data_IF_346456999000
#
_entry.id   IF_346456999000
#
_cell.length_a   1.000
_cell.length_b   1.000
_cell.length_c   1.000
_cell.angle_alpha   90.00
_cell.angle_beta   90.00
_cell.angle_gamma   90.00
#
_symmetry.space_group_name_H-M   'P 1'
#
loop_
_entity.id
_entity.type
_entity.pdbx_description
1 polymer ?
#
# COMPACT_ATOMS: atom_id res chain seq x y z
N UNK A 1 8.44 -2.64 -23.22
CA UNK A 1 9.57 -3.61 -22.41
C UNK A 1 8.31 -4.25 -21.46
N UNK A 2 8.17 -5.39 -22.04
CA UNK A 2 7.89 -6.37 -20.98
C UNK A 2 8.33 -6.54 -19.70
N UNK A 3 7.48 -6.83 -18.42
CA UNK A 3 7.88 -7.75 -17.22
C UNK A 3 6.78 -7.91 -16.05
N UNK A 4 6.95 -8.96 -15.32
CA UNK A 4 6.03 -9.65 -14.53
C UNK A 4 6.07 -8.78 -13.16
N UNK A 5 4.89 -8.43 -12.18
CA UNK A 5 5.01 -7.97 -11.17
C UNK A 5 4.13 -8.93 -10.25
N UNK A 6 4.70 -9.04 -8.79
CA UNK A 6 3.93 -9.68 -8.29
C UNK A 6 3.85 -8.94 -6.67
N UNK A 7 2.58 -9.04 -6.17
CA UNK A 7 2.36 -8.10 -5.02
C UNK A 7 1.68 -8.89 -3.98
N UNK A 8 1.94 -8.00 -2.53
CA UNK A 8 0.75 -8.95 -1.88
C UNK A 8 0.81 -8.29 -0.60
N UNK A 9 -0.20 -7.77 0.55
CA UNK A 9 -0.23 -7.09 1.49
C UNK A 9 -0.76 -7.81 2.64
N UNK A 10 -0.69 -6.79 3.78
CA UNK A 10 -1.06 -7.34 5.63
C UNK A 10 -0.62 -8.50 5.93
N UNK A 11 0.84 -8.97 5.54
CA UNK A 11 1.93 -9.84 5.97
C UNK A 11 1.96 -10.12 7.69
N UNK A 12 1.29 -8.74 8.49
CA UNK A 12 1.32 -8.36 9.85
C UNK A 12 2.40 -9.41 10.66
N UNK A 13 3.93 -9.73 9.68
CA UNK A 13 5.16 -10.72 9.78
C UNK A 13 5.21 -10.45 11.52
N UNK A 14 5.44 -9.44 12.39
CA UNK A 14 5.34 -9.18 13.68
C UNK A 14 4.49 -10.56 14.51
N UNK A 15 3.38 -10.71 14.14
CA UNK A 15 2.71 -11.96 14.44
C UNK A 15 3.72 -13.22 14.86
N UNK A 16 4.94 -13.63 13.99
CA UNK A 16 5.21 -14.52 13.60
C UNK A 16 6.68 -14.37 14.46
N UNK A 17 6.74 -13.70 14.94
CA UNK A 17 8.28 -13.18 15.36
C UNK A 17 8.86 -14.30 16.24
N UNK A 18 10.10 -15.06 16.58
CA UNK A 18 10.96 -14.16 15.51
C UNK A 18 11.06 -14.83 13.97
N UNK A 19 10.62 -15.39 13.68
CA UNK A 19 10.19 -15.92 12.32
C UNK A 19 9.22 -14.95 11.08
N UNK A 20 9.68 -15.24 9.98
CA UNK A 20 8.76 -14.20 8.87
C UNK A 20 8.33 -15.78 7.93
N UNK A 21 7.18 -15.54 6.87
CA UNK A 21 6.83 -15.90 6.37
C UNK A 21 7.83 -16.80 5.21
N UNK A 22 7.82 -17.79 4.54
CA UNK A 22 8.90 -18.22 3.34
C UNK A 22 8.41 -17.32 2.46
N UNK A 23 9.59 -17.54 0.99
CA UNK A 23 9.11 -17.10 0.11
C UNK A 23 8.03 -17.78 -0.55
N UNK A 24 7.89 -19.21 -0.37
CA UNK A 24 7.17 -20.68 -0.82
C UNK A 24 5.78 -19.92 -0.15
N UNK A 25 5.70 -19.61 0.82
CA UNK A 25 4.37 -19.23 1.71
C UNK A 25 3.39 -18.03 0.91
N UNK A 26 4.62 -16.98 0.62
CA UNK A 26 4.12 -15.99 -0.28
C UNK A 26 3.72 -16.01 -1.37
N UNK A 27 4.46 -16.77 -2.05
CA UNK A 27 4.23 -16.65 -3.96
C UNK A 27 3.86 -17.78 -4.49
N UNK A 28 4.05 -18.91 -3.33
CA UNK A 28 3.53 -20.42 -3.83
C UNK A 28 4.42 -21.14 -5.04
N UNK A 29 5.62 -20.94 -4.87
CA UNK A 29 7.27 -21.19 -5.40
C UNK A 29 8.38 -21.36 -4.90
N UNK A 30 9.30 -22.09 -5.56
CA UNK A 30 10.53 -22.26 -4.79
C UNK A 30 11.79 -21.87 -5.77
N UNK A 31 11.42 -21.33 -6.91
CA UNK A 31 11.90 -20.34 -8.09
C UNK A 31 13.05 -19.56 -7.45
N UNK A 32 14.56 -19.22 -7.75
CA UNK A 32 15.80 -18.74 -7.06
C UNK A 32 15.16 -17.09 -7.68
N UNK A 33 14.38 -17.10 -9.13
CA UNK A 33 13.93 -15.12 -9.44
C UNK A 33 12.36 -16.05 -9.52
N UNK A 34 12.12 -14.64 -9.14
CA UNK A 34 10.45 -14.83 -8.55
C UNK A 34 9.53 -14.25 -10.13
N UNK A 35 9.82 -12.75 -10.18
CA UNK A 35 9.17 -11.60 -10.89
C UNK A 35 10.36 -10.92 -11.07
N UNK A 36 9.73 -9.93 -11.96
CA UNK A 36 10.71 -8.36 -12.17
C UNK A 36 10.51 -7.87 -10.87
N UNK A 37 9.49 -7.79 -10.77
CA UNK A 37 9.09 -6.51 -9.42
C UNK A 37 8.19 -7.14 -8.20
N UNK A 38 8.56 -6.81 -6.93
CA UNK A 38 7.58 -6.97 -6.05
C UNK A 38 6.93 -5.95 -5.34
N UNK A 39 5.94 -6.28 -5.39
CA UNK A 39 4.98 -4.91 -4.37
C UNK A 39 4.42 -5.32 -3.17
N UNK A 40 5.40 -5.10 -1.85
CA UNK A 40 4.77 -4.79 -0.58
C UNK A 40 3.78 -3.62 -0.63
N UNK A 41 2.37 -4.00 -0.28
CA UNK A 41 1.30 -2.94 -0.30
C UNK A 41 0.67 -3.23 0.95
N UNK A 42 1.85 -2.37 2.03
CA UNK A 42 1.53 -2.01 3.23
C UNK A 42 0.96 -3.45 4.38
N UNK A 43 1.24 -3.12 5.78
CA UNK A 43 0.88 -3.51 6.81
C UNK A 43 1.72 -4.64 6.79
N UNK A 44 3.28 -4.54 6.75
CA UNK A 44 4.07 -5.32 6.35
C UNK A 44 4.29 -5.76 8.27
N UNK A 45 4.89 -4.78 8.53
CA UNK A 45 5.59 -5.06 10.28
C UNK A 45 5.50 -3.26 10.68
N UNK A 46 5.41 -2.82 11.76
CA UNK A 46 6.02 -1.93 12.27
C UNK A 46 7.25 -1.12 11.97
N UNK A 47 7.32 0.09 11.73
CA UNK A 47 8.73 1.03 11.61
C UNK A 47 9.50 0.69 12.25
N UNK A 48 8.91 1.09 13.83
CA UNK A 48 8.86 0.78 15.33
C UNK A 48 10.49 -0.36 15.51
N UNK A 49 9.86 -1.52 15.00
CA UNK A 49 10.95 -2.91 14.82
C UNK A 49 11.62 -2.69 13.44
N UNK A 50 12.49 -1.30 12.77
CA UNK A 50 12.96 -1.69 12.02
C UNK A 50 14.06 -2.44 11.46
N UNK A 51 14.53 -2.96 12.29
CA UNK A 51 15.77 -3.98 12.08
C UNK A 51 15.23 -5.01 11.82
N UNK A 52 14.23 -5.86 12.34
CA UNK A 52 12.91 -6.72 12.32
C UNK A 52 13.03 -6.85 10.61
N UNK A 53 11.97 -5.30 10.23
CA UNK A 53 11.62 -5.64 9.15
C UNK A 53 12.39 -5.42 7.83
N UNK A 54 13.82 -4.76 8.47
CA UNK A 54 15.36 -5.01 7.45
C UNK A 54 15.19 -6.54 7.19
N UNK A 55 15.29 -7.36 8.44
CA UNK A 55 15.60 -8.89 7.98
C UNK A 55 14.87 -9.37 7.01
N UNK A 56 13.79 -9.24 6.98
CA UNK A 56 12.64 -9.58 5.92
C UNK A 56 12.58 -9.24 4.89
N UNK A 57 12.68 -7.62 4.73
CA UNK A 57 13.25 -7.37 3.11
C UNK A 57 14.30 -7.90 2.50
N UNK A 58 15.52 -7.85 3.49
CA UNK A 58 16.95 -8.60 2.93
C UNK A 58 16.82 -10.47 2.33
N UNK A 59 16.08 -10.57 2.95
CA UNK A 59 15.74 -12.45 2.44
C UNK A 59 14.77 -11.88 1.08
N UNK A 60 13.89 -11.10 1.22
CA UNK A 60 13.02 -10.88 0.16
C UNK A 60 13.63 -10.48 -1.25
N UNK A 61 14.53 -9.89 -1.12
CA UNK A 61 15.01 -8.76 -2.16
C UNK A 61 15.77 -9.55 -3.01
N UNK A 62 16.68 -10.45 -2.92
CA UNK A 62 17.07 -11.46 -3.74
C UNK A 62 16.31 -12.51 -4.96
N UNK A 63 15.25 -12.64 -4.96
CA UNK A 63 14.48 -12.66 -5.63
C UNK A 63 13.70 -11.98 -6.56
N UNK A 64 13.90 -10.85 -6.54
CA UNK A 64 12.98 -9.79 -7.45
C UNK A 64 14.35 -8.94 -8.00
N UNK A 65 13.94 -8.52 -9.22
CA UNK A 65 15.08 -7.02 -9.96
C UNK A 65 14.65 -6.05 -8.83
N UNK A 66 13.51 -5.63 -8.27
CA UNK A 66 12.91 -4.05 -7.59
C UNK A 66 11.82 -4.77 -6.88
N UNK A 67 12.09 -4.54 -5.58
CA UNK A 67 11.27 -4.43 -4.50
C UNK A 67 10.96 -3.22 -4.24
N UNK A 68 9.99 -3.34 -4.16
CA UNK A 68 8.82 -1.79 -3.61
C UNK A 68 7.88 -1.97 -2.65
N UNK A 69 8.08 -1.18 -1.67
CA UNK A 69 7.38 -1.35 -0.49
C UNK A 69 6.28 0.32 -0.31
N UNK A 70 5.10 0.60 -0.38
CA UNK A 70 4.02 1.37 -0.11
C UNK A 70 3.96 1.10 1.39
N UNK A 71 3.90 1.77 2.61
CA UNK A 71 3.77 1.61 3.46
C UNK A 71 1.95 1.64 3.75
N UNK A 72 1.74 0.94 5.03
CA UNK A 72 -0.05 0.83 5.34
C UNK A 72 0.24 1.53 7.18
N UNK A 73 -0.98 1.71 7.34
CA UNK A 73 -0.59 2.08 9.06
C UNK A 73 -0.49 1.78 9.98
N UNK A 74 -0.60 -0.14 9.42
CA UNK A 74 0.52 -0.23 10.85
C UNK A 74 1.98 -0.08 11.03
N UNK A 75 2.81 0.31 9.40
CA UNK A 75 4.19 0.70 9.45
C UNK A 75 4.50 1.79 10.48
N UNK A 76 3.65 2.62 11.03
CA UNK A 76 3.04 3.66 11.70
C UNK A 76 2.81 3.13 13.10
N UNK A 77 2.21 2.41 14.03
CA UNK A 77 1.46 2.25 14.48
C UNK A 77 3.00 1.84 15.88
N UNK A 78 2.54 2.69 16.94
CA UNK A 78 3.93 2.70 17.82
C UNK A 78 3.05 1.79 19.09
N UNK A 79 3.31 0.41 19.19
CA UNK A 79 2.32 -0.21 20.22
C UNK A 79 4.16 -0.57 21.87
N UNK A 80 4.87 -0.07 21.46
CA UNK A 80 5.93 -0.23 22.39
C UNK A 80 5.52 0.70 23.30
N UNK A 81 6.83 1.15 24.20
CA UNK A 81 6.94 1.46 25.61
C UNK A 81 6.84 3.15 24.81
N UNK A 82 7.83 3.29 23.95
CA UNK A 82 7.97 4.72 23.39
C UNK A 82 7.35 5.20 22.60
N UNK A 83 7.16 6.36 22.12
CA UNK A 83 6.12 6.93 21.33
C UNK A 83 7.65 7.49 20.18
N UNK A 84 6.75 7.20 19.19
CA UNK A 84 7.45 7.77 17.50
C UNK A 84 6.39 8.42 16.84
N UNK A 85 7.03 9.69 16.36
CA UNK A 85 6.06 10.34 15.60
C UNK A 85 6.70 10.24 13.86
N UNK A 86 6.10 10.06 13.18
CA UNK A 86 5.22 9.79 11.51
C UNK A 86 6.63 9.99 11.36
N UNK A 87 6.82 11.50 11.41
CA UNK A 87 8.42 11.66 10.93
C UNK A 87 9.72 11.05 11.27
N UNK A 88 9.77 10.57 12.44
CA UNK A 88 10.55 9.88 13.36
C UNK A 88 10.45 8.22 12.29
N UNK A 89 9.39 8.01 12.00
CA UNK A 89 8.97 6.54 11.17
C UNK A 89 9.51 6.38 9.86
N UNK A 90 9.52 8.00 9.60
CA UNK A 90 9.46 8.01 7.96
C UNK A 90 11.30 8.51 7.75
N UNK A 91 11.82 8.88 8.50
CA UNK A 91 13.60 9.19 8.45
C UNK A 91 13.96 7.28 8.75
N UNK A 92 13.42 6.77 9.89
CA UNK A 92 13.92 5.34 10.28
C UNK A 92 13.72 4.36 9.02
N UNK A 93 12.46 4.48 8.33
CA UNK A 93 12.14 3.73 6.80
C UNK A 93 13.41 4.28 6.13
N UNK A 94 13.56 4.90 5.70
CA UNK A 94 14.82 5.76 4.48
C UNK A 94 16.12 4.96 4.95
N UNK A 95 16.51 4.16 6.23
CA UNK A 95 17.47 3.59 6.23
C UNK A 95 17.69 2.18 5.31
N UNK A 96 16.46 1.80 5.16
CA UNK A 96 16.08 0.94 4.78
C UNK A 96 16.48 0.80 2.93
N UNK A 97 16.42 1.18 2.41
CA UNK A 97 16.65 1.90 0.67
C UNK A 97 17.93 1.95 0.89
N UNK A 98 18.97 2.32 1.76
CA UNK A 98 20.42 2.61 2.10
C UNK A 98 20.91 1.49 1.88
N UNK A 99 20.47 0.38 2.16
CA UNK A 99 21.08 -0.46 3.22
C UNK A 99 20.54 -1.86 2.32
N UNK A 100 19.68 -1.86 1.43
CA UNK A 100 18.89 -2.86 0.39
C UNK A 100 18.96 -1.85 -1.30
N UNK A 101 20.06 -2.55 -2.32
CA UNK A 101 19.98 -1.40 -3.01
C UNK A 101 19.04 -1.55 -4.33
N UNK A 102 18.10 -2.62 -4.65
CA UNK A 102 17.13 -2.97 -5.58
C UNK A 102 15.76 -2.09 -4.53
N UNK A 103 15.73 -1.87 -3.55
CA UNK A 103 14.55 -1.50 -2.78
C UNK A 103 14.09 0.08 -2.89
N UNK A 104 12.68 0.25 -2.91
CA UNK A 104 12.35 0.98 -3.39
C UNK A 104 11.20 1.60 -1.90
N UNK A 105 10.40 2.87 -1.56
CA UNK A 105 9.91 3.08 -0.32
C UNK A 105 8.52 4.13 -0.95
N UNK A 106 7.57 3.66 -1.32
CA UNK A 106 7.08 4.99 -2.35
C UNK A 106 5.91 5.34 -1.07
N UNK A 107 5.73 6.52 -0.81
CA UNK A 107 4.32 6.93 -0.26
C UNK A 107 4.42 8.05 -0.86
N UNK A 108 3.33 8.32 -1.36
CA UNK A 108 2.99 9.59 -2.40
C UNK A 108 4.11 9.95 -3.28
N UNK A 109 4.64 9.08 -3.87
CA UNK A 109 5.53 8.83 -5.02
C UNK A 109 5.67 8.17 -5.84
N UNK A 110 6.21 7.91 -7.15
CA UNK A 110 6.18 7.12 -8.03
C UNK A 110 7.70 6.73 -8.41
N UNK A 111 8.06 6.12 -9.15
CA UNK A 111 8.72 5.79 -10.36
C UNK A 111 8.53 5.44 -11.45
N UNK A 112 9.67 5.77 -12.43
CA UNK A 112 9.44 5.32 -14.19
C UNK A 112 10.39 4.25 -14.76
N UNK A 113 9.56 3.25 -15.01
CA UNK A 113 10.19 1.81 -16.04
C UNK A 113 9.44 2.15 -17.04
N UNK A 114 10.71 2.38 -17.87
CA UNK A 114 10.11 2.43 -19.62
C UNK A 114 8.77 3.49 -19.34
N UNK A 115 7.94 3.19 -20.25
CA UNK A 115 6.75 3.81 -20.07
C UNK A 115 5.63 3.67 -19.40
N UNK A 116 6.17 2.75 -18.20
CA UNK A 116 4.96 2.44 -17.34
C UNK A 116 5.41 3.29 -15.78
N UNK A 117 4.74 4.05 -15.83
CA UNK A 117 4.42 4.29 -14.12
C UNK A 117 4.39 4.23 -13.10
N UNK A 118 4.95 3.90 -11.37
CA UNK A 118 3.99 2.79 -10.49
C UNK A 118 4.13 3.88 -9.29
N UNK A 119 2.90 4.53 -9.04
CA UNK A 119 2.51 4.87 -8.16
C UNK A 119 2.36 4.46 -6.49
N UNK A 120 3.17 4.61 -5.51
CA UNK A 120 2.20 4.23 -4.30
C UNK A 120 2.17 5.21 -3.34
N UNK A 121 0.74 5.00 -2.29
CA UNK A 121 0.92 5.57 -1.41
C UNK A 121 0.55 4.84 -0.03
N UNK A 122 0.34 5.49 0.85
CA UNK A 122 -0.63 4.82 2.05
C UNK A 122 -2.15 4.74 1.61
N UNK A 123 -2.87 6.19 0.87
CA UNK A 123 -4.10 6.77 0.74
C UNK A 123 -4.92 6.41 1.87
N UNK A 124 -4.36 7.47 3.25
CA UNK A 124 -5.48 7.45 4.15
C UNK A 124 -6.59 7.50 4.20
N UNK A 125 -7.63 6.93 4.25
CA UNK A 125 -9.14 7.04 4.25
C UNK A 125 -9.29 8.33 4.70
N UNK A 126 -10.71 9.01 4.15
CA UNK A 126 -10.98 10.22 4.77
C UNK A 126 -12.63 9.80 5.54
N UNK A 127 -12.21 10.44 6.79
CA UNK A 127 -13.34 9.96 7.80
C UNK A 127 -14.19 11.03 7.76
N UNK A 128 -15.49 10.77 7.49
CA UNK A 128 -16.84 12.08 7.73
C UNK A 128 -16.74 12.26 8.87
N UNK A 129 -17.65 13.40 9.81
CA UNK A 129 -17.71 13.46 11.12
C UNK A 129 -19.18 12.67 11.45
N UNK A 130 -19.87 11.91 11.08
CA UNK A 130 -20.87 11.25 10.70
C UNK A 130 -20.10 9.45 10.93
N UNK A 131 -18.44 9.28 11.03
CA UNK A 131 -18.25 8.38 11.47
C UNK A 131 -17.52 8.28 12.81
N UNK A 132 -17.58 7.03 13.69
CA UNK A 132 -17.01 7.22 14.65
C UNK A 132 -15.47 6.98 14.67
N UNK A 133 -14.86 8.25 15.42
CA UNK A 133 -13.52 8.20 15.36
C UNK A 133 -12.93 7.41 16.44
N UNK A 134 -11.94 6.93 16.49
CA UNK A 134 -11.18 5.92 16.93
C UNK A 134 -9.50 6.31 16.87
N UNK A 135 -9.09 6.60 17.87
CA UNK A 135 -8.05 6.80 18.41
C UNK A 135 -6.91 5.64 18.02
N UNK A 136 -5.84 6.40 16.70
CA UNK A 136 -5.29 4.93 16.80
C UNK A 136 -3.78 5.38 17.28
N UNK A 137 -2.65 4.71 17.61
CA UNK A 137 -1.64 4.52 18.03
C UNK A 137 -0.42 5.56 16.89
N UNK A 138 -1.00 6.37 16.25
CA UNK A 138 0.05 7.23 15.11
C UNK A 138 0.22 8.36 16.14
N UNK A 139 1.31 8.73 16.29
CA UNK A 139 2.06 10.06 16.92
C UNK A 139 2.55 11.06 15.83
N UNK A 140 1.71 12.26 15.89
CA UNK A 140 2.46 13.62 15.53
C UNK A 140 3.61 14.13 16.37
N UNK A 141 4.29 14.98 15.84
CA UNK A 141 5.88 15.70 16.11
C UNK A 141 6.07 16.43 17.70
N UNK A 142 4.45 16.49 18.11
CA UNK A 142 4.22 17.01 19.58
C UNK A 142 3.99 15.00 20.45
N UNK A 143 4.06 14.17 19.80
CA UNK A 143 3.89 12.80 20.80
C UNK A 143 2.42 12.70 20.99
N UNK A 144 1.65 13.81 20.12
CA UNK A 144 -0.03 13.44 20.93
C UNK A 144 -0.67 12.26 19.60
N UNK A 145 -1.66 11.25 19.90
CA UNK A 145 -2.02 10.37 19.14
C UNK A 145 -3.14 11.49 17.99
N UNK A 146 -2.91 11.26 16.37
CA UNK A 146 -3.20 11.85 15.51
C UNK A 146 -4.85 11.97 16.14
N UNK A 147 -5.44 13.34 15.68
CA UNK A 147 -6.97 13.85 15.87
C UNK A 147 -7.62 13.45 14.16
N UNK A 148 -8.70 13.70 14.25
CA UNK A 148 -9.66 13.41 13.34
C UNK A 148 -9.10 14.39 11.61
N UNK A 149 -8.59 15.49 12.13
CA UNK A 149 -8.80 16.00 11.44
C UNK A 149 -7.18 15.98 10.79
N UNK A 150 -6.28 15.57 11.63
CA UNK A 150 -4.65 15.83 11.15
C UNK A 150 -5.22 14.16 10.39
N UNK A 151 -5.99 13.19 10.59
CA UNK A 151 -5.80 11.96 9.81
C UNK A 151 -6.96 12.29 7.97
N UNK A 152 -7.47 13.17 8.32
CA UNK A 152 -8.35 13.66 7.02
C UNK A 152 -7.17 14.70 6.09
N UNK A 153 -6.06 15.07 6.94
CA UNK A 153 -5.23 16.27 6.07
C UNK A 153 -4.33 15.07 5.64
N UNK A 154 -4.08 13.74 5.55
CA UNK A 154 -3.30 12.94 5.37
C UNK A 154 -3.41 12.14 3.95
N UNK A 155 -5.19 11.94 4.33
CA UNK A 155 -6.03 11.13 3.20
C UNK A 155 -6.24 12.80 2.03
N UNK A 156 -5.89 14.01 2.49
CA UNK A 156 -6.24 15.15 1.56
C UNK A 156 -4.87 15.11 0.26
N UNK A 157 -3.50 14.97 1.37
CA UNK A 157 -2.35 15.24 0.98
C UNK A 157 -2.06 13.79 -0.20
N UNK A 158 -2.58 12.86 0.26
CA UNK A 158 -2.25 11.24 -0.50
C UNK A 158 -3.08 11.76 -1.68
N UNK A 159 -4.50 11.72 -1.95
CA UNK A 159 -5.39 12.18 -2.85
C UNK A 159 -4.84 13.42 -3.77
N UNK A 160 -4.52 14.54 -3.39
CA UNK A 160 -3.84 15.40 -4.47
C UNK A 160 -2.40 15.20 -5.08
N UNK A 161 -1.29 14.37 -4.47
CA UNK A 161 -0.35 13.42 -4.74
C UNK A 161 -0.35 12.70 -5.86
N UNK A 162 -1.93 11.60 -6.01
CA UNK A 162 -2.10 11.28 -6.68
C UNK A 162 -2.93 11.60 -7.95
N UNK A 163 -3.57 12.42 -7.99
CA UNK A 163 -3.72 13.43 -8.88
C UNK A 163 -3.23 14.15 -9.80
N UNK A 164 -2.20 14.75 -9.23
CA UNK A 164 -0.90 15.03 -9.64
C UNK A 164 -0.36 14.34 -10.92
N UNK A 165 0.08 12.64 -10.01
CA UNK A 165 0.59 11.78 -11.13
C UNK A 165 -0.26 11.63 -11.74
N UNK A 166 -1.18 11.36 -11.74
CA UNK A 166 -2.02 11.22 -13.14
C UNK A 166 -1.97 11.76 -14.37
N UNK A 167 -2.33 13.38 -13.58
CA UNK A 167 -1.89 13.92 -14.54
C UNK A 167 -0.88 14.24 -15.29
N UNK A 168 0.35 14.33 -14.59
CA UNK A 168 2.14 14.21 -14.83
C UNK A 168 2.15 12.89 -16.03
N UNK A 169 1.81 11.78 -15.60
CA UNK A 169 1.76 10.63 -16.54
C UNK A 169 1.21 10.41 -17.87
N UNK A 170 -0.45 11.43 -17.98
CA UNK A 170 -1.05 11.65 -19.07
C UNK A 170 0.12 12.30 -20.22
N UNK A 171 0.76 13.82 -19.48
CA UNK A 171 1.44 14.42 -20.00
C UNK A 171 2.38 13.26 -20.34
N UNK A 172 2.78 12.90 -19.65
CA UNK A 172 4.76 11.96 -20.19
C UNK A 172 4.22 11.11 -21.01
N UNK A 173 2.86 10.37 -21.53
CA UNK A 173 3.05 9.29 -22.18
C UNK A 173 2.78 8.06 -21.52
N UNK A 174 3.11 8.07 -20.19
CA UNK A 174 2.76 6.78 -19.29
C UNK A 174 1.24 6.25 -19.49
N UNK A 175 1.80 4.76 -19.15
CA UNK A 175 0.51 4.46 -18.27
C UNK A 175 0.94 4.41 -17.22
N UNK A 176 0.20 4.19 -16.02
CA UNK A 176 -0.19 4.06 -14.50
C UNK A 176 -0.57 2.97 -14.25
N UNK A 177 0.26 2.58 -13.06
CA UNK A 177 -0.02 1.35 -12.71
C UNK A 177 -0.36 2.07 -10.99
N UNK A 178 -1.58 2.19 -9.92
CA UNK A 178 -1.43 3.12 -8.59
C UNK A 178 -1.51 1.63 -7.87
N UNK A 179 -0.57 2.05 -6.45
CA UNK A 179 -0.60 0.86 -5.35
C UNK A 179 -0.67 1.41 -4.25
N UNK A 180 -2.08 1.39 -3.49
CA UNK A 180 -2.20 2.19 -2.41
C UNK A 180 -2.50 1.07 -1.00
N UNK A 181 -2.40 1.25 -0.23
CA UNK A 181 -2.81 0.54 1.10
C UNK A 181 -4.14 0.67 0.86
N UNK A 182 -4.47 1.44 1.53
CA UNK A 182 -6.24 1.51 1.26
C UNK A 182 -7.22 1.43 0.34
N UNK A 183 -8.11 0.78 0.40
CA UNK A 183 -8.80 0.36 -0.56
C UNK A 183 -9.25 1.95 -1.91
N UNK A 184 -9.37 1.96 -2.83
CA UNK A 184 -9.93 3.02 -3.55
C UNK A 184 -11.12 3.38 -4.06
N UNK A 185 -12.08 2.38 -3.31
CA UNK A 185 -13.45 2.05 -3.73
C UNK A 185 -14.41 1.39 -2.51
N UNK A 186 -15.38 1.98 -2.69
CA UNK A 186 -16.32 0.83 -1.74
C UNK A 186 -17.05 -0.09 -2.36
N UNK A 187 -17.30 -0.21 -3.55
CA UNK A 187 -17.45 -1.76 -4.72
C UNK A 187 -17.97 -3.20 -3.64
N UNK A 188 -16.59 -2.71 -2.82
CA UNK A 188 -17.23 -4.65 -2.03
C UNK A 188 -17.92 -4.01 -0.77
N UNK A 189 -18.65 -3.11 -0.53
CA UNK A 189 -19.62 -2.85 0.33
C UNK A 189 -20.93 -2.52 -0.28
N UNK A 190 -22.07 -2.36 0.38
CA UNK A 190 -23.15 -1.96 0.20
C UNK A 190 -23.17 -0.68 0.31
N UNK A 191 -23.47 -0.04 -0.97
CA UNK A 191 -23.36 1.97 -0.57
C UNK A 191 -24.96 1.73 -1.20
N UNK A 192 -24.94 3.29 -1.04
CA UNK A 192 -26.29 4.34 -1.51
C UNK A 192 -26.13 4.40 -2.81
N UNK A 193 -27.50 5.72 -2.77
CA UNK A 193 -27.29 6.23 -4.59
C UNK A 193 -26.71 7.05 -5.06
N UNK A 194 -25.77 7.38 -4.12
CA UNK A 194 -24.74 8.70 -4.41
C UNK A 194 -23.15 8.16 -4.23
N UNK A 195 -22.98 6.46 -4.13
CA UNK A 195 -22.06 5.71 -4.43
C UNK A 195 -21.23 5.73 -3.01
N UNK A 196 -21.65 7.03 -1.59
CA UNK A 196 -21.49 6.12 -0.43
C UNK A 196 -21.84 4.89 0.66
N UNK A 197 -20.80 4.55 1.43
CA UNK A 197 -21.48 3.22 2.01
C UNK A 197 -22.33 3.25 3.59
N UNK A 198 -23.24 2.32 3.21
CA UNK A 198 -24.36 2.53 4.18
C UNK A 198 -23.71 2.33 5.82
N UNK A 199 -22.66 1.71 5.74
CA UNK A 199 -22.14 1.21 6.83
C UNK A 199 -20.91 2.34 7.53
N UNK A 200 -21.19 3.35 7.82
CA UNK A 200 -19.95 4.67 7.97
C UNK A 200 -19.21 4.37 9.04
N UNK A 201 -18.82 2.90 9.41
CA UNK A 201 -17.59 1.68 9.78
C UNK A 201 -17.07 1.93 8.76
N UNK A 202 -17.02 1.79 7.26
CA UNK A 202 -16.41 1.37 6.06
C UNK A 202 -15.34 2.34 5.44
N UNK A 203 -15.78 3.72 5.68
CA UNK A 203 -14.94 4.98 5.85
C UNK A 203 -13.33 4.51 6.75
N UNK A 204 -13.41 3.44 7.43
CA UNK A 204 -11.82 3.57 7.91
C UNK A 204 -11.11 2.72 7.26
N UNK A 205 -11.85 2.23 5.94
CA UNK A 205 -10.81 1.03 5.25
C UNK A 205 -10.78 1.63 3.71
N UNK A 206 -12.30 2.48 3.32
CA UNK A 206 -12.24 2.83 1.92
C UNK A 206 -12.62 3.98 1.34
N UNK A 207 -12.33 4.10 0.09
CA UNK A 207 -12.35 5.82 -0.33
C UNK A 207 -13.06 5.75 -1.58
N UNK A 208 -13.48 6.98 -1.62
CA UNK A 208 -14.27 7.03 -3.15
C UNK A 208 -13.43 7.54 -3.76
N UNK A 209 -12.69 7.07 -4.24
CA UNK A 209 -12.14 7.33 -5.72
C UNK A 209 -12.08 6.90 -7.56
N UNK A 210 -13.81 6.86 -7.43
CA UNK A 210 -14.09 5.94 -8.87
C UNK A 210 -13.91 6.74 -9.51
N UNK A 211 -13.85 8.16 -9.88
CA UNK A 211 -13.48 9.30 -10.79
C UNK A 211 -11.51 8.77 -11.29
N UNK A 212 -10.73 8.73 -10.01
CA UNK A 212 -9.29 8.44 -10.90
C UNK A 212 -9.62 6.94 -10.71
N UNK A 213 -9.91 6.26 -10.83
CA UNK A 213 -10.00 4.93 -11.15
C UNK A 213 -10.38 4.86 -12.90
N UNK A 214 -11.43 5.50 -13.14
CA UNK A 214 -12.33 5.92 -14.48
C UNK A 214 -10.86 6.74 -15.25
N UNK A 215 -9.91 7.01 -14.96
CA UNK A 215 -8.78 8.11 -16.19
C UNK A 215 -7.92 6.92 -16.85
N UNK A 216 -8.22 7.30 -17.87
CA UNK A 216 -7.99 6.71 -19.28
C UNK A 216 -6.38 5.73 -19.16
N UNK A 217 -5.43 6.19 -18.71
CA UNK A 217 -3.97 5.99 -18.19
C UNK A 217 -3.47 5.00 -17.05
N UNK A 218 -4.71 4.95 -16.34
CA UNK A 218 -4.94 4.16 -14.83
C UNK A 218 -5.08 2.63 -15.30
N UNK A 219 -4.07 2.04 -15.40
CA UNK A 219 -4.24 0.70 -16.04
C UNK A 219 -4.66 -0.40 -14.80
N UNK A 220 -4.08 -0.08 -13.63
CA UNK A 220 -3.56 -1.25 -12.77
C UNK A 220 -3.93 -0.95 -11.31
N UNK A 221 -4.96 -0.85 -10.46
CA UNK A 221 -4.96 -0.26 -9.00
C UNK A 221 -4.78 -1.67 -8.28
N UNK A 222 -3.78 -1.55 -7.32
CA UNK A 222 -3.48 -2.51 -6.58
C UNK A 222 -3.61 -1.94 -4.80
N UNK A 223 -4.34 -2.46 -3.98
CA UNK A 223 -4.90 -2.14 -2.75
C UNK A 223 -4.44 -3.22 -1.85
N UNK A 224 -4.78 -2.95 -0.49
CA UNK A 224 -4.78 -3.91 0.72
C UNK A 224 -5.86 -3.76 1.81
N UNK A 225 -5.53 -3.60 3.21
CA UNK A 225 -6.16 -2.93 4.37
C UNK A 225 -7.31 -3.75 4.71
N UNK A 226 -8.40 -4.27 3.65
CA UNK A 226 -9.27 -4.34 3.78
C UNK A 226 -9.24 -6.47 4.32
N UNK A 227 -8.00 -6.91 4.28
CA UNK A 227 -7.66 -8.17 4.34
C UNK A 227 -9.24 -9.07 3.66
N UNK A 228 -9.25 -8.59 2.23
CA UNK A 228 -10.35 -9.60 1.90
C UNK A 228 -9.67 -9.24 0.10
N UNK A 229 -9.40 -10.82 -0.28
CA UNK A 229 -9.29 -10.91 -1.67
C UNK A 229 -10.27 -10.08 -2.78
N UNK A 230 -9.87 -9.33 -4.00
CA UNK A 230 -10.79 -8.86 -4.85
C UNK A 230 -9.87 -8.59 -5.83
N UNK A 231 -10.84 -8.96 -6.93
CA UNK A 231 -10.22 -8.52 -8.24
C UNK A 231 -11.47 -8.15 -9.41
N UNK A 232 -11.70 -7.18 -9.50
CA UNK A 232 -12.70 -6.24 -11.10
C UNK A 232 -11.93 -5.42 -12.04
N UNK A 233 -12.54 -5.57 -13.15
CA UNK A 233 -12.16 -4.73 -13.98
C UNK A 233 -13.45 -3.45 -13.86
N UNK A 234 -13.19 -2.70 -13.37
CA UNK A 234 -13.74 -1.30 -13.39
C UNK A 234 -13.32 -0.45 -14.61
N UNK A 235 -14.25 -0.22 -15.59
CA UNK A 235 -14.22 1.11 -16.87
C UNK A 235 -12.63 0.53 -17.50
N UNK A 236 -11.96 -0.37 -17.67
CA UNK A 236 -10.76 -0.64 -18.69
C UNK A 236 -9.62 -0.25 -17.30
N UNK A 237 -9.66 -0.36 -16.06
CA UNK A 237 -8.64 -0.69 -14.96
C UNK A 237 -8.84 -1.80 -13.98
N UNK A 238 -8.07 -2.50 -14.30
CA UNK A 238 -8.05 -3.61 -12.94
C UNK A 238 -7.49 -3.47 -12.12
N UNK A 239 -8.56 -3.80 -11.14
CA UNK A 239 -8.84 -3.33 -9.01
C UNK A 239 -8.60 -4.22 -8.55
N UNK A 240 -7.31 -4.79 -7.66
CA UNK A 240 -7.19 -5.87 -6.91
C UNK A 240 -6.58 -5.84 -5.49
N UNK A 241 -7.03 -6.86 -4.91
CA UNK A 241 -6.27 -6.59 -3.66
C UNK A 241 -5.50 -8.50 -3.54
N UNK A 242 -4.58 -8.27 -2.78
CA UNK A 242 -4.17 -9.90 -2.71
C UNK A 242 -3.18 -9.87 -1.32
N UNK A 243 -4.48 -10.20 -0.04
CA UNK A 243 -3.58 -9.68 1.20
C UNK A 243 -3.53 -11.03 1.62
N UNK A 244 -2.39 -11.13 2.46
CA UNK A 244 -1.60 -12.28 3.27
C UNK A 244 -2.63 -12.46 4.27
N UNK A 245 -4.06 -13.29 3.90
CA UNK A 245 -4.99 -13.57 5.15
C UNK A 245 -4.81 -14.77 5.20
N UNK A 246 -4.04 -15.33 6.54
CA UNK A 246 -4.10 -16.99 6.57
C UNK A 246 -3.69 -18.00 5.46
N UNK A 247 -2.11 -17.48 4.69
CA UNK A 247 -1.54 -18.26 4.01
C UNK A 247 -2.29 -18.35 2.45
N UNK A 248 -3.11 -17.41 1.92
CA UNK A 248 -3.56 -17.57 0.59
C UNK A 248 -2.83 -16.47 -0.11
N UNK A 249 -1.81 -15.52 0.45
CA UNK A 249 -0.88 -15.14 -0.65
C UNK A 249 -0.70 -15.74 -2.03
N UNK A 250 -1.74 -16.22 -2.95
CA UNK A 250 -1.21 -17.29 -3.72
C UNK A 250 -0.90 -16.81 -5.32
N UNK A 251 0.12 -16.17 -5.19
CA UNK A 251 0.69 -16.01 -6.80
C UNK A 251 0.26 -15.30 -7.63
N UNK A 252 -0.45 -14.38 -6.90
CA UNK A 252 -1.18 -13.78 -8.04
C UNK A 252 -0.21 -12.85 -8.37
N UNK A 253 -0.30 -12.21 -9.81
CA UNK A 253 0.91 -11.04 -10.65
C UNK A 253 0.05 -10.59 -11.45
N UNK A 254 0.16 -9.36 -12.29
CA UNK A 254 0.27 -8.44 -13.49
C UNK A 254 1.44 -8.62 -14.52
N UNK A 255 1.37 -9.09 -15.34
CA UNK A 255 1.97 -9.14 -16.85
C UNK A 255 1.93 -7.84 -17.22
N UNK A 256 2.97 -7.15 -17.83
CA UNK A 256 2.71 -5.00 -18.30
C UNK A 256 3.42 -6.08 -19.43
N UNK A 257 2.71 -6.00 -20.62
CA UNK A 257 3.19 -6.17 -22.34
C UNK A 257 3.55 -4.90 -22.69
#
# INVERSE_FOLDING_TARGET
MSFTIKFCSDLHINKYYPHFPSVKDLFDTNDKFIADICILIGDITHFEVIKFYKKFLQYLSPYFSLLIVVPGNHEYYCNGTKKHSMKELDQASQTLTRDIKNLEILNNKYIDIGDVRIFGSILWSYLPHTTPYRKLPIYNDNYEMLTRNEFNILNYSAKMSLENCIRQSKTDGKELIVATHYSPTFDMYEVDDNNETKDHMNYWYCNNMDDLINEDNVKVWLFGHTHTPYRKNINGTIVMSNPYVSGYCKGLGVNIN
#
